data_IF_207147357102
#
_entry.id   IF_207147357102
#
_cell.length_a   1.000
_cell.length_b   1.000
_cell.length_c   1.000
_cell.angle_alpha   90.00
_cell.angle_beta   90.00
_cell.angle_gamma   90.00
#
_symmetry.space_group_name_H-M   'P 1'
#
loop_
_entity.id
_entity.type
_entity.pdbx_description
1 polymer ?
#
# COMPACT_ATOMS: atom_id res chain seq x y z
N UNK A 1 -34.29 -13.66 23.88
CA UNK A 1 -34.08 -12.43 23.34
C UNK A 1 -33.27 -11.13 24.17
N UNK A 2 -31.79 -10.74 23.87
CA UNK A 2 -30.96 -10.09 24.52
C UNK A 2 -31.50 -8.65 24.05
N UNK A 3 -31.98 -8.05 25.55
CA UNK A 3 -32.44 -6.75 25.85
C UNK A 3 -31.03 -5.57 24.79
N UNK A 4 -31.85 -4.40 24.31
CA UNK A 4 -30.59 -4.02 23.84
C UNK A 4 -30.74 -2.92 24.74
N UNK A 5 -28.94 -2.81 25.49
CA UNK A 5 -28.55 -1.71 26.18
C UNK A 5 -29.13 -0.45 25.20
N UNK A 6 -29.94 0.59 27.12
CA UNK A 6 -30.31 1.78 26.18
C UNK A 6 -31.49 1.72 24.85
N UNK A 7 -31.90 0.88 24.56
CA UNK A 7 -32.77 0.60 23.33
C UNK A 7 -33.72 1.68 23.06
N UNK A 8 -34.46 2.52 24.04
CA UNK A 8 -35.44 3.35 23.41
C UNK A 8 -34.47 4.84 23.19
N UNK A 9 -33.71 5.03 23.95
CA UNK A 9 -32.47 6.41 23.72
C UNK A 9 -32.14 5.92 22.11
N UNK A 10 -31.60 4.66 21.76
CA UNK A 10 -30.51 4.71 20.51
C UNK A 10 -31.81 4.47 19.65
N UNK A 11 -33.16 4.27 19.49
CA UNK A 11 -33.99 4.20 18.91
C UNK A 11 -34.34 5.54 18.36
N UNK A 12 -34.08 7.01 19.13
CA UNK A 12 -34.96 8.09 19.34
C UNK A 12 -33.39 8.69 18.41
N UNK A 13 -32.27 8.63 19.06
CA UNK A 13 -31.11 9.47 18.39
C UNK A 13 -30.94 8.65 16.94
N UNK A 14 -31.17 7.71 16.88
CA UNK A 14 -30.66 6.91 15.31
C UNK A 14 -31.94 7.78 14.23
N UNK A 15 -33.29 7.46 14.83
CA UNK A 15 -34.24 8.88 14.07
C UNK A 15 -33.87 9.81 13.95
N UNK A 16 -33.24 11.04 15.11
CA UNK A 16 -32.31 12.10 14.69
C UNK A 16 -31.43 12.14 13.42
N UNK A 17 -30.59 11.11 13.32
CA UNK A 17 -29.57 11.09 12.01
C UNK A 17 -30.43 10.27 10.70
N UNK A 18 -31.27 10.07 10.76
CA UNK A 18 -31.96 9.55 9.62
C UNK A 18 -32.87 11.05 9.25
N UNK A 19 -33.15 11.75 10.48
CA UNK A 19 -33.92 13.14 10.11
C UNK A 19 -33.29 14.42 9.18
N UNK A 20 -31.87 14.31 9.65
CA UNK A 20 -30.70 14.90 9.58
C UNK A 20 -30.42 14.84 7.76
N UNK A 21 -30.24 13.14 7.60
CA UNK A 21 -30.00 12.65 6.54
C UNK A 21 -30.80 12.86 5.46
N UNK A 22 -31.75 12.53 5.62
CA UNK A 22 -33.17 13.08 4.87
C UNK A 22 -33.16 13.97 4.39
N UNK A 23 -33.12 15.08 4.87
CA UNK A 23 -33.25 16.63 4.46
C UNK A 23 -32.26 17.33 4.03
N UNK A 24 -31.02 16.62 4.26
CA UNK A 24 -29.83 17.45 3.38
C UNK A 24 -29.02 16.70 2.68
N UNK A 25 -29.50 15.55 2.40
CA UNK A 25 -28.47 14.35 1.79
C UNK A 25 -27.02 14.68 1.80
N UNK A 26 -25.91 13.91 1.03
CA UNK A 26 -24.63 14.16 1.28
C UNK A 26 -24.40 15.33 0.70
N UNK A 27 -22.87 15.62 0.93
CA UNK A 27 -21.88 16.30 0.03
C UNK A 27 -21.57 17.90 1.14
N UNK A 28 -22.53 17.98 2.11
CA UNK A 28 -22.15 19.35 3.20
C UNK A 28 -20.65 19.16 3.98
N UNK A 29 -19.90 20.20 4.23
CA UNK A 29 -19.12 19.91 5.48
C UNK A 29 -19.67 19.12 6.71
N UNK A 30 -18.77 18.58 7.16
CA UNK A 30 -18.70 17.60 8.82
C UNK A 30 -19.65 18.81 9.91
N UNK A 31 -19.20 20.04 10.39
CA UNK A 31 -19.72 21.35 10.80
C UNK A 31 -20.81 21.19 10.95
N UNK A 32 -21.57 21.20 9.22
CA UNK A 32 -22.74 21.22 8.78
C UNK A 32 -24.17 20.56 9.82
N UNK A 33 -23.44 19.38 8.80
CA UNK A 33 -24.06 18.12 10.15
C UNK A 33 -23.90 18.40 11.40
N UNK A 34 -22.66 18.43 12.28
CA UNK A 34 -22.83 18.66 13.38
C UNK A 34 -23.95 19.77 13.83
N UNK A 35 -23.96 21.36 13.17
CA UNK A 35 -24.91 22.03 13.43
C UNK A 35 -26.66 21.28 13.14
N UNK A 36 -26.55 20.94 12.43
CA UNK A 36 -27.70 20.04 11.98
C UNK A 36 -28.76 19.26 12.75
N UNK A 37 -27.92 18.65 13.16
CA UNK A 37 -28.02 17.11 14.15
C UNK A 37 -27.98 18.02 16.08
N UNK A 38 -27.80 19.53 15.98
CA UNK A 38 -27.88 20.24 17.61
C UNK A 38 -29.57 20.29 17.15
N UNK A 39 -29.36 21.25 16.01
CA UNK A 39 -31.15 21.47 15.82
C UNK A 39 -32.06 20.29 16.35
N UNK A 40 -31.68 19.37 15.13
CA UNK A 40 -32.43 18.02 15.28
C UNK A 40 -32.52 17.41 16.90
N UNK A 41 -31.56 17.30 17.44
CA UNK A 41 -31.71 16.73 19.10
C UNK A 41 -32.04 17.94 19.85
N UNK A 42 -32.30 19.42 19.49
CA UNK A 42 -33.19 20.18 20.62
C UNK A 42 -34.67 20.17 19.92
N UNK A 43 -35.06 19.85 19.30
CA UNK A 43 -36.65 19.67 18.27
C UNK A 43 -36.90 18.22 19.04
N UNK A 44 -36.01 17.05 19.03
CA UNK A 44 -36.45 16.03 19.34
C UNK A 44 -36.43 15.88 21.22
N UNK A 45 -36.13 16.94 21.52
CA UNK A 45 -35.73 17.39 23.21
C UNK A 45 -34.90 15.92 23.60
N UNK A 46 -33.81 15.74 22.95
CA UNK A 46 -33.08 14.95 23.29
C UNK A 46 -32.06 15.75 23.79
N UNK A 47 -31.35 15.56 25.39
CA UNK A 47 -30.53 16.55 26.05
C UNK A 47 -29.00 16.09 25.87
N UNK A 48 -28.38 17.12 25.26
CA UNK A 48 -26.69 16.48 24.85
C UNK A 48 -25.76 17.87 25.21
N UNK A 49 -24.69 17.29 24.96
CA UNK A 49 -23.61 18.19 25.05
C UNK A 49 -22.82 18.05 23.73
N UNK A 50 -22.28 19.47 23.32
CA UNK A 50 -21.55 19.39 22.16
C UNK A 50 -19.98 19.30 22.93
N UNK A 51 -19.13 18.76 22.14
CA UNK A 51 -17.77 18.82 22.09
C UNK A 51 -17.62 18.82 23.33
N UNK A 52 -17.74 18.16 24.41
CA UNK A 52 -17.58 17.79 26.19
C UNK A 52 -16.11 16.98 26.01
N UNK A 53 -15.40 17.36 26.76
CA UNK A 53 -13.90 16.50 27.35
C UNK A 53 -14.68 15.68 27.86
N UNK A 54 -13.80 14.68 27.69
CA UNK A 54 -14.18 12.98 28.58
C UNK A 54 -12.18 12.93 28.80
N UNK A 55 -12.56 11.71 30.05
CA UNK A 55 -11.24 11.48 30.47
C UNK A 55 -11.01 10.18 30.08
N UNK A 56 -9.84 9.90 29.35
CA UNK A 56 -8.82 8.60 29.14
C UNK A 56 -8.27 7.74 30.24
N UNK A 57 -8.59 6.58 30.46
CA UNK A 57 -7.82 6.28 31.70
C UNK A 57 -7.01 4.94 31.06
N UNK A 58 -6.11 4.55 31.46
CA UNK A 58 -5.05 3.67 31.74
C UNK A 58 -6.02 1.99 31.87
N UNK A 59 -5.61 1.50 31.06
CA UNK A 59 -6.72 0.09 31.09
C UNK A 59 -6.14 -0.68 32.28
N UNK A 60 -4.42 -0.63 32.67
CA UNK A 60 -3.64 -1.67 33.39
C UNK A 60 -3.59 -0.86 34.66
N UNK A 61 -3.41 0.63 34.71
CA UNK A 61 -3.51 1.42 36.22
C UNK A 61 -4.55 2.18 36.56
N UNK A 62 -5.37 2.22 35.63
CA UNK A 62 -6.66 3.03 35.79
C UNK A 62 -6.15 4.53 35.96
N UNK A 63 -4.90 5.04 35.89
CA UNK A 63 -4.40 6.05 35.73
C UNK A 63 -5.25 6.86 34.63
N UNK A 64 -5.33 8.35 34.98
CA UNK A 64 -6.11 9.47 33.74
C UNK A 64 -4.37 9.54 33.02
N UNK A 65 -4.83 9.26 30.98
CA UNK A 65 -3.93 9.66 30.51
C UNK A 65 -3.77 10.61 29.82
N UNK A 66 -5.34 11.32 29.68
CA UNK A 66 -5.37 12.54 29.04
C UNK A 66 -7.45 12.89 28.79
N UNK A 67 -7.37 13.48 27.55
CA UNK A 67 -9.11 13.81 27.53
C UNK A 67 -8.82 13.87 26.03
N UNK A 68 -10.43 13.33 25.57
CA UNK A 68 -10.72 13.29 24.54
C UNK A 68 -12.10 13.93 24.18
N UNK A 69 -12.14 14.31 22.86
CA UNK A 69 -13.79 15.22 22.74
C UNK A 69 -14.42 14.27 21.76
N UNK A 70 -15.28 13.96 22.03
CA UNK A 70 -16.26 13.70 20.76
C UNK A 70 -17.35 14.34 20.33
N UNK A 71 -17.72 14.43 19.58
CA UNK A 71 -18.30 15.17 18.57
C UNK A 71 -19.95 15.48 19.74
N UNK A 72 -20.92 14.44 20.34
CA UNK A 72 -21.66 14.65 21.12
C UNK A 72 -21.84 13.42 22.11
N UNK A 73 -22.47 14.04 23.47
CA UNK A 73 -22.46 13.19 24.32
C UNK A 73 -23.91 13.17 24.63
N UNK A 74 -24.48 12.13 24.30
CA UNK A 74 -26.18 12.36 24.68
C UNK A 74 -26.61 11.65 26.12
N UNK A 75 -27.45 12.40 26.46
CA UNK A 75 -27.92 11.95 28.06
C UNK A 75 -27.30 11.15 28.74
N UNK A 76 -25.41 12.02 28.67
CA UNK A 76 -24.53 11.35 29.54
C UNK A 76 -24.15 9.66 29.56
N UNK A 77 -24.68 9.64 28.66
CA UNK A 77 -24.82 7.64 28.34
C UNK A 77 -23.82 7.25 26.73
N UNK A 78 -24.45 8.17 25.89
CA UNK A 78 -23.97 7.93 24.14
C UNK A 78 -22.84 8.62 23.86
N UNK A 79 -21.85 8.12 23.53
CA UNK A 79 -20.79 9.38 22.76
C UNK A 79 -21.58 8.82 21.15
N UNK A 80 -21.03 10.65 20.34
CA UNK A 80 -21.66 10.45 19.21
C UNK A 80 -20.51 11.10 18.26
N UNK A 81 -19.77 9.88 17.29
CA UNK A 81 -18.72 11.03 16.54
C UNK A 81 -19.54 10.44 14.81
N UNK A 82 -19.15 11.88 14.18
CA UNK A 82 -19.76 12.39 13.16
C UNK A 82 -18.68 12.33 12.10
N UNK A 83 -18.80 11.68 10.74
CA UNK A 83 -17.50 11.63 9.76
C UNK A 83 -18.06 12.37 8.45
N UNK A 84 -17.74 13.16 7.60
CA UNK A 84 -18.05 12.98 6.10
C UNK A 84 -17.15 12.59 5.11
N UNK A 85 -16.89 11.42 4.98
CA UNK A 85 -16.42 10.66 4.09
C UNK A 85 -16.81 9.63 3.49
N UNK A 86 -16.29 9.33 2.05
CA UNK A 86 -16.98 8.49 0.88
C UNK A 86 -16.89 7.38 1.72
N UNK A 87 -16.53 6.69 2.45
CA UNK A 87 -17.14 5.42 3.21
C UNK A 87 -16.03 5.64 4.68
N UNK A 88 -16.47 4.68 5.72
CA UNK A 88 -16.06 4.64 6.79
C UNK A 88 -15.24 3.50 6.65
N UNK A 89 -13.82 3.42 7.15
CA UNK A 89 -12.76 2.66 7.02
C UNK A 89 -13.18 1.75 8.59
N UNK A 90 -12.12 0.72 8.44
CA UNK A 90 -11.59 0.15 9.51
C UNK A 90 -10.99 0.66 11.14
N UNK A 91 -10.28 1.67 10.37
CA UNK A 91 -9.24 2.52 10.93
C UNK A 91 -10.31 3.23 12.51
N UNK A 92 -11.42 3.81 11.44
CA UNK A 92 -12.42 4.73 11.93
C UNK A 92 -13.09 3.98 12.84
N UNK A 93 -13.86 2.63 12.46
CA UNK A 93 -14.31 2.30 13.87
C UNK A 93 -13.33 1.66 14.83
N UNK A 94 -11.88 1.11 14.81
CA UNK A 94 -11.29 0.90 15.16
C UNK A 94 -11.08 2.30 16.89
N UNK A 95 -10.58 3.18 16.18
CA UNK A 95 -10.41 4.52 16.84
C UNK A 95 -11.29 5.19 18.04
N UNK A 96 -12.35 4.59 17.56
CA UNK A 96 -14.08 5.08 18.28
C UNK A 96 -13.81 3.34 19.34
N UNK A 97 -13.91 2.27 19.09
CA UNK A 97 -13.42 1.22 19.73
C UNK A 97 -12.26 1.54 20.85
N UNK A 98 -11.56 2.03 20.44
CA UNK A 98 -9.91 2.17 21.39
C UNK A 98 -10.79 3.31 22.44
N UNK A 99 -10.74 4.92 21.90
CA UNK A 99 -11.65 5.61 22.93
C UNK A 99 -12.93 5.07 23.87
N UNK A 100 -13.60 3.97 23.83
CA UNK A 100 -14.77 3.78 24.47
C UNK A 100 -14.51 2.47 25.23
N UNK A 101 -13.44 1.54 24.68
CA UNK A 101 -12.67 1.39 25.75
C UNK A 101 -12.14 1.92 27.07
N UNK A 102 -11.52 3.25 26.76
CA UNK A 102 -11.04 4.03 27.78
C UNK A 102 -11.63 5.16 28.47
N UNK A 103 -12.98 5.19 28.38
CA UNK A 103 -13.61 5.89 29.08
C UNK A 103 -14.61 5.52 29.93
N UNK A 104 -15.87 6.11 30.54
CA UNK A 104 -16.61 6.14 31.18
C UNK A 104 -18.07 5.21 30.24
N UNK A 105 -18.01 6.04 29.57
CA UNK A 105 -19.07 5.46 28.94
C UNK A 105 -19.72 4.15 28.13
N UNK A 106 -20.59 3.37 27.71
CA UNK A 106 -20.69 2.14 27.36
C UNK A 106 -21.28 1.74 25.77
N UNK A 107 -21.77 3.43 25.25
CA UNK A 107 -22.43 3.22 23.95
C UNK A 107 -21.21 4.24 23.25
N UNK A 108 -21.26 3.81 21.84
CA UNK A 108 -20.81 4.81 21.33
C UNK A 108 -21.14 4.44 19.48
N UNK A 109 -21.60 5.74 18.80
CA UNK A 109 -22.18 5.79 17.40
C UNK A 109 -21.18 6.45 17.12
N UNK A 110 -20.86 6.18 15.60
CA UNK A 110 -20.02 6.44 14.31
C UNK A 110 -20.90 6.41 13.24
N UNK A 111 -20.99 7.76 13.06
CA UNK A 111 -22.04 8.32 11.98
C UNK A 111 -21.79 8.85 10.59
N UNK A 112 -21.46 8.23 9.54
CA UNK A 112 -20.72 8.85 8.46
C UNK A 112 -21.97 9.66 7.35
N UNK A 113 -21.85 10.81 7.03
CA UNK A 113 -22.65 11.41 6.31
C UNK A 113 -22.56 11.45 4.95
N UNK A 114 -20.98 11.36 4.16
CA UNK A 114 -20.42 11.21 3.30
C UNK A 114 -20.90 10.86 1.89
N UNK A 115 -21.72 9.60 2.40
CA UNK A 115 -22.33 8.31 1.37
C UNK A 115 -23.55 8.48 0.88
N UNK A 116 -23.84 8.02 -0.51
CA UNK A 116 -25.08 7.69 -0.79
C UNK A 116 -26.09 7.49 -0.26
N UNK A 117 -26.02 7.08 1.11
CA UNK A 117 -26.51 6.57 2.32
C UNK A 117 -25.77 7.16 3.79
N UNK A 118 -27.06 6.50 4.67
CA UNK A 118 -26.75 7.22 5.83
C UNK A 118 -26.08 5.59 6.54
N UNK A 119 -24.34 5.50 7.08
CA UNK A 119 -23.58 4.69 7.60
C UNK A 119 -23.64 4.98 9.30
N UNK A 120 -24.25 4.06 9.69
CA UNK A 120 -24.12 4.34 11.28
C UNK A 120 -23.81 2.67 11.95
N UNK A 121 -22.33 3.10 12.83
CA UNK A 121 -22.31 1.97 13.32
C UNK A 121 -22.15 2.47 14.88
N UNK A 122 -22.72 1.30 15.63
CA UNK A 122 -23.01 1.56 16.53
C UNK A 122 -22.15 0.63 17.73
N UNK A 123 -21.54 0.84 18.45
CA UNK A 123 -20.26 -0.20 19.18
C UNK A 123 -20.72 0.12 20.98
N UNK A 124 -20.94 -1.40 21.72
CA UNK A 124 -21.03 -1.69 22.43
C UNK A 124 -19.97 -1.97 23.59
N UNK A 125 -19.47 -1.60 24.66
CA UNK A 125 -17.93 -1.92 25.49
C UNK A 125 -18.69 -1.89 26.92
N UNK A 126 -19.17 -2.43 27.53
CA UNK A 126 -19.76 -2.39 29.09
C UNK A 126 -18.73 -2.07 29.83
N UNK A 127 -18.82 -1.64 30.95
CA UNK A 127 -18.52 -1.30 32.05
C UNK A 127 -17.76 -2.31 33.21
N UNK A 128 -17.99 -3.39 33.32
CA UNK A 128 -17.71 -4.72 33.25
C UNK A 128 -16.66 -5.46 32.89
N UNK A 129 -16.68 -5.10 31.48
CA UNK A 129 -15.22 -5.43 30.78
C UNK A 129 -13.95 -4.36 30.90
N UNK A 130 -14.19 -3.59 31.72
CA UNK A 130 -13.29 -2.31 31.76
C UNK A 130 -12.42 -2.23 33.13
N UNK A 131 -11.01 -3.12 33.31
CA UNK A 131 -10.34 -3.25 34.51
C UNK A 131 -10.28 -1.84 35.39
N UNK A 132 -10.42 -0.65 34.49
CA UNK A 132 -10.01 0.26 35.21
C UNK A 132 -11.70 0.67 36.04
N UNK A 133 -12.42 0.76 35.84
CA UNK A 133 -13.87 1.06 35.63
C UNK A 133 -13.87 0.78 37.51
N UNK A 134 -13.34 -0.56 38.05
CA UNK A 134 -13.88 -1.34 39.04
C UNK A 134 -12.46 -0.11 40.08
N UNK A 135 -11.90 0.50 39.52
CA UNK A 135 -10.64 0.44 40.04
C UNK A 135 -11.12 2.46 40.68
N UNK A 136 -11.58 2.75 39.73
CA UNK A 136 -11.88 4.26 39.92
C UNK A 136 -13.80 4.46 40.18
N UNK A 137 -14.36 3.82 40.05
CA UNK A 137 -15.50 3.40 41.41
C UNK A 137 -15.83 2.50 41.52
N UNK A 138 -14.98 2.25 43.14
CA UNK A 138 -15.78 1.29 43.88
C UNK A 138 -16.99 1.11 44.66
N UNK A 139 -17.37 2.09 44.56
CA UNK A 139 -19.07 2.35 45.16
C UNK A 139 -19.81 2.20 43.99
N UNK A 140 -19.90 2.08 43.08
CA UNK A 140 -20.96 1.24 42.12
C UNK A 140 -21.29 -0.01 41.62
N UNK A 141 -20.28 -0.88 42.93
CA UNK A 141 -20.04 -2.85 42.27
C UNK A 141 -21.08 -3.11 43.86
N UNK A 142 -21.37 -2.21 44.19
CA UNK A 142 -22.34 -3.13 45.61
C UNK A 142 -23.90 -2.84 45.34
N UNK A 143 -24.77 -2.80 44.57
CA UNK A 143 -26.04 -3.30 43.96
C UNK A 143 -26.87 -4.34 43.30
N UNK A 144 -25.98 -4.82 42.62
CA UNK A 144 -25.65 -6.20 41.54
C UNK A 144 -25.15 -7.10 41.66
N UNK A 145 -24.83 -7.60 42.85
CA UNK A 145 -24.00 -8.48 43.12
C UNK A 145 -24.76 -9.91 44.00
N UNK A 146 -26.31 -9.66 43.25
CA UNK A 146 -26.58 -10.74 44.24
C UNK A 146 -27.94 -11.47 42.95
N UNK A 147 -27.80 -11.40 41.72
CA UNK A 147 -28.32 -11.59 40.48
C UNK A 147 -27.54 -12.51 39.44
N UNK A 148 -26.34 -12.55 39.66
CA UNK A 148 -25.32 -12.94 38.74
C UNK A 148 -24.81 -14.10 39.62
N UNK A 149 -25.15 -15.45 40.10
CA UNK A 149 -24.47 -16.46 38.92
C UNK A 149 -25.92 -17.20 39.58
N UNK A 150 -27.14 -17.17 38.22
CA UNK A 150 -27.71 -18.63 37.75
C UNK A 150 -28.48 -18.47 36.59
N UNK A 151 -27.73 -17.81 35.77
CA UNK A 151 -27.64 -18.40 34.60
C UNK A 151 -27.46 -20.24 34.82
N UNK A 152 -27.91 -20.87 33.88
CA UNK A 152 -27.26 -22.30 33.39
C UNK A 152 -26.05 -22.11 32.79
N UNK A 153 -25.03 -21.95 33.76
CA UNK A 153 -23.28 -22.50 33.20
C UNK A 153 -24.33 -23.56 32.68
N UNK A 154 -24.96 -24.01 32.19
CA UNK A 154 -24.40 -25.40 30.91
C UNK A 154 -22.96 -25.05 31.06
N UNK A 155 -22.53 -25.62 31.86
CA UNK A 155 -20.40 -26.51 32.01
C UNK A 155 -20.86 -26.53 30.17
N UNK A 156 -19.92 -25.87 29.84
CA UNK A 156 -19.50 -26.15 28.05
C UNK A 156 -18.85 -27.86 28.75
N UNK A 157 -19.53 -28.95 28.19
CA UNK A 157 -18.93 -29.61 28.33
C UNK A 157 -17.16 -30.01 27.46
N UNK A 158 -16.06 -30.60 28.00
CA UNK A 158 -15.35 -30.65 27.53
C UNK A 158 -14.96 -31.27 26.14
N UNK A 159 -15.93 -31.88 26.23
CA UNK A 159 -16.18 -32.53 24.87
C UNK A 159 -16.49 -31.72 23.62
N UNK A 160 -17.82 -30.52 23.84
CA UNK A 160 -18.18 -29.63 23.06
C UNK A 160 -17.34 -28.79 22.82
N UNK A 161 -16.32 -28.12 23.89
CA UNK A 161 -15.13 -27.07 23.38
C UNK A 161 -13.86 -28.01 22.03
N UNK A 162 -13.92 -29.10 22.77
CA UNK A 162 -12.78 -29.78 21.92
C UNK A 162 -13.64 -30.20 20.42
N UNK A 163 -14.43 -30.00 20.29
CA UNK A 163 -15.58 -30.82 19.06
C UNK A 163 -15.39 -29.44 18.15
N UNK A 164 -15.31 -28.26 19.32
CA UNK A 164 -15.56 -26.78 18.24
C UNK A 164 -13.82 -26.47 17.54
N UNK A 165 -12.83 -26.31 18.66
CA UNK A 165 -11.64 -26.31 18.48
C UNK A 165 -11.25 -27.19 16.95
N UNK A 166 -11.56 -28.77 16.92
CA UNK A 166 -11.19 -29.15 16.19
C UNK A 166 -11.71 -29.24 14.66
N UNK A 167 -12.91 -29.10 14.85
CA UNK A 167 -13.69 -28.18 13.57
C UNK A 167 -13.05 -26.97 13.05
N UNK A 168 -12.90 -26.02 13.71
CA UNK A 168 -12.35 -24.71 13.78
C UNK A 168 -11.05 -24.73 13.06
N UNK A 169 -9.81 -25.78 13.58
CA UNK A 169 -8.98 -25.99 12.98
C UNK A 169 -8.94 -26.81 11.47
N UNK A 170 -9.75 -27.80 11.62
CA UNK A 170 -9.96 -28.21 10.13
C UNK A 170 -10.39 -27.51 8.89
N UNK A 171 -11.62 -26.42 9.29
CA UNK A 171 -11.94 -25.51 8.19
C UNK A 171 -10.75 -24.52 7.90
N UNK A 172 -10.24 -23.88 9.09
CA UNK A 172 -8.91 -23.09 8.34
C UNK A 172 -7.74 -23.77 8.08
N UNK A 173 -7.68 -25.00 8.02
CA UNK A 173 -6.79 -25.96 7.45
C UNK A 173 -6.92 -25.87 5.94
N UNK A 174 -8.14 -25.83 5.36
CA UNK A 174 -9.25 -26.34 3.88
C UNK A 174 -8.71 -24.77 3.51
N UNK A 175 -9.19 -23.55 4.04
CA UNK A 175 -9.06 -22.24 3.83
C UNK A 175 -7.62 -21.96 3.51
N UNK A 176 -6.46 -22.26 3.76
CA UNK A 176 -5.55 -21.80 4.02
C UNK A 176 -4.64 -22.69 2.91
N UNK A 177 -5.12 -23.54 2.55
CA UNK A 177 -4.72 -24.37 0.97
C UNK A 177 -5.13 -23.50 -0.01
N UNK A 178 -6.84 -23.39 0.06
CA UNK A 178 -7.52 -22.50 -1.26
C UNK A 178 -7.21 -21.47 -1.52
N UNK A 179 -6.67 -20.64 -0.51
CA UNK A 179 -6.42 -19.03 -0.65
C UNK A 179 -4.52 -18.93 -0.94
N UNK A 180 -3.76 -20.20 -0.62
CA UNK A 180 -2.55 -19.94 -0.63
C UNK A 180 -2.02 -18.67 -0.56
N UNK A 181 -2.21 -17.64 0.71
CA UNK A 181 -1.78 -16.45 0.82
C UNK A 181 -0.91 -15.63 0.50
N UNK A 182 -0.30 -16.61 0.61
CA UNK A 182 2.08 -16.05 0.25
C UNK A 182 1.93 -15.95 -1.22
N UNK A 183 1.05 -16.62 -2.01
CA UNK A 183 1.04 -16.41 -3.75
C UNK A 183 0.27 -15.41 -4.01
N UNK A 184 -1.03 -15.07 -3.18
CA UNK A 184 -1.78 -13.72 -3.12
C UNK A 184 -0.51 -12.37 -3.05
N UNK A 185 -0.47 -12.68 -1.57
CA UNK A 185 0.84 -11.65 -1.76
C UNK A 185 2.34 -11.04 -2.74
N UNK A 186 2.68 -12.12 -3.09
CA UNK A 186 3.34 -12.21 -4.17
C UNK A 186 2.52 -11.26 -5.27
N UNK A 187 1.18 -11.86 -5.75
CA UNK A 187 0.62 -10.82 -6.55
C UNK A 187 0.36 -9.53 -7.05
N UNK A 188 0.15 -9.22 -5.23
CA UNK A 188 0.01 -7.74 -4.82
C UNK A 188 1.48 -7.29 -4.69
N UNK A 189 2.71 -7.60 -4.59
CA UNK A 189 4.03 -6.57 -4.98
C UNK A 189 4.03 -6.90 -6.15
N UNK A 190 3.89 -8.06 -7.28
CA UNK A 190 4.19 -7.86 -8.88
C UNK A 190 3.49 -6.64 -9.53
N UNK A 191 2.03 -6.38 -8.96
CA UNK A 191 1.25 -5.33 -9.19
C UNK A 191 2.04 -3.80 -8.80
N UNK A 192 1.97 -3.80 -7.78
CA UNK A 192 3.08 -2.72 -7.52
C UNK A 192 4.44 -2.57 -8.07
N UNK A 193 5.34 -3.38 -8.19
CA UNK A 193 6.48 -3.25 -9.26
C UNK A 193 6.05 -2.81 -10.32
N UNK A 194 5.30 -3.21 -11.20
CA UNK A 194 4.91 -2.81 -12.31
C UNK A 194 4.27 -1.59 -12.65
N UNK A 195 3.38 -0.92 -11.64
CA UNK A 195 2.93 0.29 -11.40
C UNK A 195 4.37 1.13 -11.33
N UNK A 196 4.96 0.94 -10.08
CA UNK A 196 6.53 1.89 -9.70
C UNK A 196 7.38 1.91 -11.13
N UNK A 197 7.22 0.87 -12.07
CA UNK A 197 8.45 1.16 -13.30
C UNK A 197 7.64 2.09 -13.93
N UNK A 198 5.96 1.71 -14.36
CA UNK A 198 5.47 2.75 -15.46
C UNK A 198 5.48 3.96 -14.66
N UNK A 199 5.32 4.74 -13.14
CA UNK A 199 5.52 5.57 -12.96
C UNK A 199 6.71 6.17 -13.18
N UNK A 200 8.13 5.83 -12.71
CA UNK A 200 9.21 5.97 -12.83
C UNK A 200 9.67 6.33 -14.64
N UNK A 201 8.99 5.87 -15.39
CA UNK A 201 9.15 5.91 -16.69
C UNK A 201 8.77 7.03 -17.36
N UNK A 202 7.04 7.45 -16.77
CA UNK A 202 6.44 8.82 -17.16
C UNK A 202 7.63 9.71 -16.69
N UNK A 203 8.01 9.82 -15.64
CA UNK A 203 8.69 10.76 -15.08
C UNK A 203 10.16 10.88 -15.51
N UNK A 204 11.06 9.45 -16.32
CA UNK A 204 12.13 9.65 -17.52
C UNK A 204 11.65 10.61 -18.37
N UNK A 205 10.77 9.93 -19.00
CA UNK A 205 10.56 10.48 -20.51
C UNK A 205 9.92 12.26 -20.33
N UNK A 206 9.41 12.36 -19.20
CA UNK A 206 9.29 14.02 -19.04
C UNK A 206 10.36 14.93 -18.07
N UNK A 207 11.01 14.53 -17.86
CA UNK A 207 12.73 14.68 -17.65
C UNK A 207 13.43 14.97 -18.96
N UNK A 208 13.37 13.85 -19.90
CA UNK A 208 14.27 13.90 -20.71
C UNK A 208 13.51 14.98 -21.93
N UNK A 209 12.13 15.31 -21.65
CA UNK A 209 11.25 16.51 -22.93
C UNK A 209 12.10 17.77 -22.42
N UNK A 210 12.62 17.68 -20.83
CA UNK A 210 12.74 19.14 -20.70
C UNK A 210 14.42 19.48 -20.61
N UNK A 211 15.20 18.61 -20.45
CA UNK A 211 16.55 18.51 -19.99
C UNK A 211 17.30 18.06 -21.32
N UNK A 212 16.67 17.00 -22.27
CA UNK A 212 17.57 16.66 -23.79
C UNK A 212 17.95 15.64 -23.23
N UNK A 213 18.44 14.78 -22.16
CA UNK A 213 18.80 13.75 -21.63
C UNK A 213 17.77 12.69 -20.54
N UNK A 214 18.62 11.56 -20.69
CA UNK A 214 17.68 10.61 -19.39
C UNK A 214 18.96 11.32 -18.28
N UNK A 215 18.31 10.76 -16.73
CA UNK A 215 18.91 11.31 -15.58
C UNK A 215 20.34 10.24 -15.25
N UNK A 216 21.10 10.82 -14.84
CA UNK A 216 22.63 10.15 -14.67
C UNK A 216 22.40 9.20 -13.37
N UNK A 217 22.95 8.62 -12.94
CA UNK A 217 23.04 7.85 -11.69
C UNK A 217 23.42 9.00 -10.73
N UNK A 218 23.93 10.24 -10.16
CA UNK A 218 24.00 11.10 -9.62
C UNK A 218 22.67 11.61 -8.95
N UNK A 219 21.88 11.39 -9.96
CA UNK A 219 20.67 12.54 -9.63
C UNK A 219 19.54 10.98 -8.75
N UNK A 220 19.73 9.86 -9.33
CA UNK A 220 18.51 9.00 -8.85
C UNK A 220 18.97 7.67 -8.42
N UNK A 221 20.37 7.60 -8.38
CA UNK A 221 21.01 6.25 -7.62
C UNK A 221 21.23 6.32 -5.99
N UNK A 222 20.91 5.59 -5.22
CA UNK A 222 21.10 5.52 -4.17
C UNK A 222 22.60 4.43 -3.74
N UNK A 223 22.82 3.67 -4.27
CA UNK A 223 23.90 2.82 -4.47
C UNK A 223 24.25 2.18 -5.24
N UNK A 224 25.68 1.47 -5.75
CA UNK A 224 25.93 0.48 -6.54
C UNK A 224 25.06 -0.74 -6.67
N UNK A 225 24.93 -1.93 -7.36
CA UNK A 225 24.41 -3.23 -6.96
C UNK A 225 25.31 -3.92 -6.34
N UNK A 226 25.18 -4.71 -5.51
CA UNK A 226 25.97 -5.29 -5.35
C UNK A 226 27.17 -6.63 -6.30
N UNK A 227 27.70 -7.26 -6.61
CA UNK A 227 28.58 -7.83 -7.57
C UNK A 227 28.11 -8.64 -8.27
N UNK A 228 27.39 -9.60 -7.29
CA UNK A 228 26.67 -10.68 -7.48
C UNK A 228 24.92 -10.09 -8.40
N UNK A 229 24.89 -8.89 -8.12
CA UNK A 229 23.49 -8.48 -8.74
C UNK A 229 24.04 -7.55 -9.62
N UNK A 230 24.99 -7.31 -10.46
CA UNK A 230 25.11 -6.55 -11.28
C UNK A 230 24.43 -6.74 -12.68
N UNK A 231 24.01 -8.06 -12.94
CA UNK A 231 23.25 -8.48 -14.07
C UNK A 231 24.08 -8.92 -15.27
N UNK A 232 25.70 -9.18 -14.65
CA UNK A 232 26.65 -9.99 -15.22
C UNK A 232 27.12 -11.43 -15.28
N UNK A 233 27.15 -12.59 -15.74
CA UNK A 233 27.58 -13.85 -15.98
C UNK A 233 28.77 -13.69 -15.52
N UNK A 234 29.38 -14.81 -14.64
CA UNK A 234 30.62 -15.04 -13.86
C UNK A 234 31.41 -14.55 -15.31
N UNK A 235 32.83 -13.63 -14.99
CA UNK A 235 34.27 -13.24 -15.33
C UNK A 235 33.60 -11.71 -16.09
N UNK A 236 32.34 -11.41 -16.45
CA UNK A 236 31.67 -10.13 -17.38
C UNK A 236 32.14 -8.93 -16.17
N UNK A 237 32.83 -7.96 -16.26
CA UNK A 237 33.40 -6.61 -15.40
C UNK A 237 32.10 -6.01 -16.27
N UNK A 238 31.02 -5.72 -15.48
CA UNK A 238 30.13 -4.70 -15.96
C UNK A 238 30.65 -3.09 -15.54
N UNK A 239 31.52 -2.48 -16.45
CA UNK A 239 31.97 -0.92 -16.17
C UNK A 239 30.41 -0.57 -15.89
N UNK A 240 30.49 0.40 -14.69
CA UNK A 240 30.17 1.40 -14.33
C UNK A 240 28.74 1.95 -14.19
N UNK A 241 27.88 1.89 -15.19
CA UNK A 241 26.93 3.04 -15.33
C UNK A 241 25.12 1.80 -14.98
N UNK A 242 25.05 1.67 -13.90
CA UNK A 242 23.91 0.18 -13.27
C UNK A 242 23.95 0.63 -11.42
N UNK A 243 22.75 1.25 -11.02
CA UNK A 243 23.18 1.58 -9.65
C UNK A 243 21.17 0.76 -9.32
N UNK A 244 20.72 1.08 -7.53
CA UNK A 244 19.65 1.41 -7.45
C UNK A 244 19.06 2.31 -7.12
N UNK A 245 17.55 2.39 -7.56
CA UNK A 245 16.63 3.60 -7.64
C UNK A 245 15.98 3.32 -5.74
N UNK A 246 16.52 2.43 -5.42
CA UNK A 246 16.62 2.70 -3.90
C UNK A 246 17.47 2.32 -2.96
N UNK A 247 17.20 3.17 -1.87
CA UNK A 247 18.65 2.85 -0.29
C UNK A 247 18.05 3.67 0.79
N UNK A 248 18.77 2.98 1.56
CA UNK A 248 18.58 3.48 3.06
C UNK A 248 19.09 5.05 3.55
N UNK A 249 19.75 5.53 2.19
CA UNK A 249 19.76 7.11 2.47
C UNK A 249 18.25 7.76 2.45
N UNK A 250 18.05 8.97 2.62
CA UNK A 250 16.63 9.74 2.67
C UNK A 250 16.40 10.60 1.37
N UNK A 251 17.67 10.38 0.66
CA UNK A 251 17.44 10.90 -0.88
C UNK A 251 18.69 10.45 -1.75
N UNK A 252 18.76 10.32 -3.29
CA UNK A 252 20.02 10.89 -3.87
C UNK A 252 20.98 12.29 -3.96
N UNK A 253 21.72 11.94 -4.00
CA UNK A 253 22.89 13.34 -3.69
C UNK A 253 22.18 14.59 -4.64
N UNK A 254 21.66 14.41 -5.43
CA UNK A 254 20.86 15.45 -6.67
C UNK A 254 19.55 15.28 -6.49
N UNK A 255 19.08 14.52 -6.19
CA UNK A 255 17.76 14.52 -6.05
C UNK A 255 16.90 15.80 -6.23
N UNK A 256 16.92 16.80 -5.93
CA UNK A 256 16.57 18.07 -5.96
C UNK A 256 16.42 18.33 -7.25
N UNK A 257 17.04 18.19 -8.19
CA UNK A 257 17.04 18.62 -9.59
C UNK A 257 16.09 17.46 -10.55
N UNK A 258 15.44 16.39 -10.05
CA UNK A 258 14.31 15.41 -10.30
C UNK A 258 12.75 15.77 -9.81
N UNK A 259 13.41 16.25 -8.50
CA UNK A 259 12.09 16.14 -7.28
C UNK A 259 10.90 16.96 -7.91
N UNK A 260 11.21 17.78 -9.33
CA UNK A 260 9.83 18.76 -10.04
C UNK A 260 9.20 17.51 -10.67
N UNK A 261 9.71 15.91 -10.77
CA UNK A 261 8.92 15.36 -11.91
C UNK A 261 8.20 14.13 -11.08
N UNK A 262 9.17 13.87 -10.12
CA UNK A 262 8.43 12.83 -8.67
C UNK A 262 8.66 13.11 -7.43
N UNK A 263 7.93 13.01 -6.74
CA UNK A 263 8.06 13.25 -5.29
C UNK A 263 9.22 12.97 -4.22
N UNK A 264 9.33 11.22 -4.43
CA UNK A 264 10.14 10.08 -4.18
C UNK A 264 10.11 9.32 -5.25
N UNK A 265 11.40 8.95 -4.87
CA UNK A 265 11.81 7.59 -5.85
C UNK A 265 10.95 6.48 -5.11
N UNK A 266 10.41 5.39 -6.07
CA UNK A 266 9.59 4.45 -5.38
C UNK A 266 10.99 3.15 -5.37
N UNK A 267 10.15 2.08 -4.30
CA UNK A 267 11.06 1.11 -3.58
C UNK A 267 10.35 0.02 -3.60
N UNK A 268 11.01 -1.36 -4.32
CA UNK A 268 10.44 -2.61 -3.98
C UNK A 268 9.56 -2.81 -2.51
N UNK A 269 8.66 -3.64 -2.89
CA UNK A 269 7.78 -3.78 -1.29
C UNK A 269 8.34 -4.63 -0.70
N UNK A 270 9.46 -5.39 -1.34
CA UNK A 270 10.29 -6.28 -0.27
C UNK A 270 11.75 -5.85 -0.38
N UNK A 271 12.15 -4.82 -0.22
CA UNK A 271 13.33 -3.74 0.11
C UNK A 271 13.94 -3.73 1.54
N UNK A 272 15.00 -4.56 1.96
CA UNK A 272 16.29 -4.32 1.45
C UNK A 272 16.35 -5.63 0.86
N UNK A 273 15.47 -6.77 0.38
CA UNK A 273 15.67 -7.91 -0.04
C UNK A 273 15.79 -7.84 -1.43
N UNK A 274 15.01 -7.25 -1.93
CA UNK A 274 14.74 -6.47 -3.78
C UNK A 274 14.61 -5.59 -3.37
N UNK A 275 15.77 -4.83 -5.22
CA UNK A 275 16.01 -3.12 -5.40
C UNK A 275 15.75 -3.40 -6.71
N UNK A 276 14.79 -2.36 -7.36
CA UNK A 276 15.18 -1.80 -8.60
C UNK A 276 16.20 -1.19 -9.16
N UNK A 277 16.81 -2.17 -10.02
CA UNK A 277 18.01 -1.69 -11.29
C UNK A 277 17.83 -0.72 -12.03
N UNK A 278 18.69 0.38 -12.05
CA UNK A 278 18.53 1.56 -13.11
C UNK A 278 19.76 1.04 -14.19
N UNK A 279 19.70 0.84 -15.33
CA UNK A 279 20.65 0.97 -16.32
C UNK A 279 20.47 1.88 -17.14
N UNK A 280 21.56 2.73 -17.44
CA UNK A 280 22.15 3.94 -18.49
C UNK A 280 22.74 4.64 -19.48
N UNK A 281 22.93 4.80 -20.42
CA UNK A 281 24.00 5.42 -21.16
C UNK A 281 24.85 5.63 -20.25
N UNK A 282 26.24 5.30 -20.62
CA UNK A 282 27.58 5.75 -19.76
C UNK A 282 27.93 6.86 -20.25
N UNK A 283 27.47 8.20 -20.92
CA UNK A 283 27.76 9.57 -20.94
C UNK A 283 27.27 10.62 -20.60
N UNK A 284 27.84 11.82 -20.28
CA UNK A 284 27.35 13.12 -19.16
C UNK A 284 25.94 13.31 -19.96
N UNK A 285 25.39 12.81 -20.81
CA UNK A 285 23.67 13.04 -21.38
C UNK A 285 23.45 11.61 -21.81
N UNK A 286 22.61 10.98 -21.15
CA UNK A 286 22.31 9.66 -21.56
C UNK A 286 20.93 9.80 -22.48
N UNK A 287 21.39 9.12 -23.24
CA UNK A 287 20.37 8.81 -25.04
C UNK A 287 19.59 7.86 -24.72
N UNK A 288 19.94 6.74 -23.57
CA UNK A 288 18.52 5.84 -22.98
C UNK A 288 19.00 5.59 -21.64
N UNK A 289 17.77 4.29 -21.45
CA UNK A 289 17.89 3.99 -19.85
C UNK A 289 16.58 2.58 -20.10
N UNK A 290 16.86 1.95 -19.13
CA UNK A 290 16.35 0.64 -19.08
C UNK A 290 16.22 0.65 -17.27
N UNK A 291 14.85 0.00 -16.47
CA UNK A 291 14.56 -0.02 -15.53
C UNK A 291 14.02 -1.34 -14.94
N UNK A 292 14.89 -2.14 -14.01
CA UNK A 292 14.39 -3.62 -14.24
C UNK A 292 13.65 -3.80 -12.27
N UNK A 293 12.96 -4.79 -12.41
CA UNK A 293 12.32 -5.31 -11.02
C UNK A 293 12.40 -7.01 -11.24
N UNK A 294 12.16 -7.64 -9.75
CA UNK A 294 12.55 -9.28 -9.79
C UNK A 294 11.07 -9.16 -9.53
N UNK A 295 10.12 -10.15 -10.06
CA UNK A 295 8.76 -10.85 -9.93
C UNK A 295 8.52 -11.67 -8.92
N UNK A 296 7.47 -11.88 -8.48
CA UNK A 296 7.60 -13.39 -7.47
C UNK A 296 6.73 -14.09 -8.03
N UNK A 297 6.38 -14.04 -9.54
CA UNK A 297 5.52 -14.81 -10.66
C UNK A 297 5.96 -15.17 -11.78
N UNK A 298 6.98 -15.85 -12.05
CA UNK A 298 7.54 -16.07 -13.34
C UNK A 298 6.54 -17.09 -14.39
N UNK A 299 5.13 -17.15 -14.24
CA UNK A 299 4.63 -17.83 -14.93
C UNK A 299 3.11 -16.75 -15.17
N UNK A 300 3.61 -15.37 -15.08
CA UNK A 300 2.52 -14.74 -15.19
C UNK A 300 2.82 -14.20 -16.54
N UNK A 301 1.39 -14.46 -17.79
CA UNK A 301 1.99 -13.94 -19.33
C UNK A 301 1.42 -12.72 -19.46
N UNK A 302 1.44 -11.52 -18.68
CA UNK A 302 1.23 -10.25 -18.77
C UNK A 302 2.78 -9.84 -19.13
N UNK A 303 3.79 -10.42 -18.96
CA UNK A 303 5.08 -9.99 -19.03
C UNK A 303 5.53 -9.83 -20.25
N UNK A 304 4.52 -10.78 -21.50
CA UNK A 304 4.92 -11.38 -22.95
C UNK A 304 4.18 -9.92 -23.46
N UNK A 305 3.04 -9.61 -22.70
CA UNK A 305 2.38 -8.35 -23.81
C UNK A 305 2.99 -6.84 -23.58
N UNK A 306 4.12 -6.64 -22.68
CA UNK A 306 5.09 -6.13 -22.21
C UNK A 306 6.52 -6.18 -22.80
N UNK A 307 6.58 -7.11 -23.94
CA UNK A 307 7.66 -7.14 -24.57
C UNK A 307 8.89 -8.06 -24.07
N UNK A 308 8.77 -9.33 -22.85
CA UNK A 308 9.15 -9.60 -22.27
C UNK A 308 9.36 -11.58 -22.23
N UNK A 309 9.54 -11.63 -24.37
CA UNK A 309 9.53 -13.30 -24.33
C UNK A 309 10.70 -14.07 -23.26
N UNK A 310 9.72 -15.07 -23.21
CA UNK A 310 10.96 -16.66 -22.67
C UNK A 310 11.85 -15.94 -21.06
N UNK A 311 10.81 -15.58 -20.59
CA UNK A 311 11.31 -16.20 -18.55
C UNK A 311 11.91 -14.34 -18.31
N UNK A 312 11.71 -13.81 -18.92
CA UNK A 312 11.87 -12.36 -18.02
C UNK A 312 12.49 -11.50 -19.24
N UNK A 313 12.31 -10.07 -18.60
CA UNK A 313 13.03 -9.08 -19.42
C UNK A 313 14.47 -8.45 -19.41
N UNK A 314 15.11 -9.41 -18.37
CA UNK A 314 16.31 -8.67 -17.53
C UNK A 314 17.37 -10.58 -17.89
N UNK A 315 17.94 -10.37 -17.31
CA UNK A 315 19.54 -10.74 -17.78
C UNK A 315 19.94 -12.35 -16.75
N UNK A 316 18.76 -12.85 -17.12
CA UNK A 316 18.81 -14.65 -16.87
C UNK A 316 19.67 -15.30 -18.01
N UNK A 317 20.28 -15.54 -17.48
CA UNK A 317 21.62 -16.80 -18.60
C UNK A 317 21.33 -17.81 -18.08
N UNK A 318 21.26 -18.64 -18.88
CA UNK A 318 21.65 -20.08 -19.01
C UNK A 318 22.71 -20.35 -20.00
N UNK A 319 23.61 -21.28 -20.02
CA UNK A 319 23.92 -22.05 -18.80
C UNK A 319 24.80 -22.33 -17.85
N UNK A 320 24.92 -22.83 -16.54
CA UNK A 320 25.67 -22.95 -15.55
C UNK A 320 24.71 -23.20 -14.14
N UNK A 321 24.74 -23.98 -12.86
CA UNK A 321 24.60 -24.76 -11.97
C UNK A 321 24.32 -22.78 -10.77
N UNK A 322 23.63 -22.24 -10.76
CA UNK A 322 22.73 -21.46 -10.37
C UNK A 322 23.20 -21.08 -8.88
N UNK A 323 23.59 -19.31 -8.56
CA UNK A 323 21.99 -18.83 -8.05
C UNK A 323 22.29 -17.70 -8.95
N UNK A 324 20.99 -17.43 -9.64
CA UNK A 324 19.72 -17.16 -8.76
C UNK A 324 19.83 -15.70 -8.38
N UNK A 325 19.96 -14.92 -9.67
CA UNK A 325 19.57 -13.33 -10.14
C UNK A 325 19.60 -13.18 -11.54
N UNK A 326 18.09 -12.53 -11.57
CA UNK A 326 17.46 -12.06 -13.27
C UNK A 326 16.31 -11.34 -13.08
N UNK A 327 16.24 -10.34 -13.13
CA UNK A 327 15.23 -9.35 -12.83
C UNK A 327 14.16 -10.55 -14.35
N UNK A 328 13.20 -10.08 -13.89
CA UNK A 328 11.80 -10.67 -14.92
C UNK A 328 11.35 -10.05 -15.31
N UNK A 329 10.90 -8.37 -15.18
CA UNK A 329 10.20 -7.29 -15.69
C UNK A 329 11.10 -6.45 -15.98
N UNK A 330 11.20 -5.61 -16.85
CA UNK A 330 11.65 -4.25 -16.95
C UNK A 330 10.76 -3.26 -18.01
N UNK A 331 10.93 -2.27 -18.25
CA UNK A 331 11.13 -1.01 -18.55
C UNK A 331 11.95 0.00 -19.59
N UNK A 332 11.76 0.47 -20.53
CA UNK A 332 12.89 1.63 -21.25
C UNK A 332 12.19 2.46 -21.61
N UNK A 333 13.08 3.46 -22.05
CA UNK A 333 12.23 4.83 -23.14
C UNK A 333 11.75 4.08 -24.25
N UNK A 334 10.68 4.87 -24.86
CA UNK A 334 10.10 4.63 -26.20
C UNK A 334 11.04 4.23 -27.08
N UNK A 335 12.18 4.79 -27.75
CA UNK A 335 13.15 4.02 -28.21
C UNK A 335 13.65 3.23 -28.23
N UNK A 336 13.37 2.17 -26.95
CA UNK A 336 14.39 0.77 -26.95
C UNK A 336 13.19 -0.06 -26.38
N UNK A 337 13.66 -1.20 -27.16
CA UNK A 337 12.64 -2.24 -26.75
C UNK A 337 13.45 -3.15 -25.61
N UNK A 338 12.88 -3.69 -24.58
CA UNK A 338 13.38 -4.41 -23.47
C UNK A 338 14.37 -5.20 -24.35
N UNK A 339 15.37 -5.67 -24.27
CA UNK A 339 15.81 -6.83 -25.25
C UNK A 339 17.46 -7.06 -24.12
N UNK A 340 18.08 -7.64 -24.87
CA UNK A 340 18.84 -8.21 -23.99
C UNK A 340 20.34 -8.38 -25.16
N UNK A 341 19.96 -7.69 -26.43
CA UNK A 341 20.66 -7.56 -27.28
C UNK A 341 20.89 -5.99 -28.00
N UNK A 342 22.06 -5.81 -28.32
CA UNK A 342 22.14 -4.51 -28.78
C UNK A 342 22.86 -4.31 -30.59
N UNK A 343 22.53 -3.63 -31.10
CA UNK A 343 22.91 -3.52 -32.26
C UNK A 343 23.51 -2.40 -33.01
N UNK A 344 24.67 -2.57 -33.58
CA UNK A 344 25.29 -1.48 -34.22
C UNK A 344 25.17 -1.60 -35.83
N UNK A 345 25.92 -0.15 -36.59
CA UNK A 345 25.73 -0.48 -37.83
C UNK A 345 27.13 -0.84 -38.08
N UNK A 346 27.14 -1.24 -38.94
CA UNK A 346 28.44 -2.05 -39.78
C UNK A 346 28.81 -0.99 -41.30
N UNK A 347 29.78 -0.85 -40.97
CA UNK A 347 30.77 -0.51 -42.67
C UNK A 347 30.12 -0.51 -44.32
N UNK A 348 28.96 -1.33 -43.95
CA UNK A 348 28.52 -1.59 -45.10
C UNK A 348 26.84 -1.17 -45.42
N UNK A 349 26.51 -0.21 -43.91
CA UNK A 349 25.03 0.51 -43.57
C UNK A 349 24.46 -0.84 -43.27
N UNK A 350 24.80 -2.12 -42.86
CA UNK A 350 23.67 -3.23 -41.93
C UNK A 350 23.89 -3.26 -40.42
N UNK A 351 22.43 -3.56 -40.26
CA UNK A 351 22.24 -3.57 -38.44
C UNK A 351 22.60 -4.85 -38.27
N UNK A 352 23.57 -5.04 -37.13
CA UNK A 352 24.46 -6.34 -36.68
C UNK A 352 24.29 -6.53 -35.13
N UNK A 353 24.09 -7.76 -35.25
CA UNK A 353 23.59 -7.94 -34.01
C UNK A 353 24.80 -7.87 -32.83
N UNK A 354 25.15 -7.61 -31.40
CA UNK A 354 25.56 -7.65 -30.69
C UNK A 354 24.87 -8.39 -29.44
N UNK A 355 25.90 -9.23 -28.33
CA UNK A 355 25.40 -9.87 -27.24
C UNK A 355 25.50 -8.57 -26.08
N UNK A 356 26.51 -7.77 -25.62
CA UNK A 356 26.54 -6.39 -24.93
C UNK A 356 26.90 -5.08 -25.48
N UNK A 357 26.38 -4.20 -24.82
CA UNK A 357 26.31 -2.60 -25.44
C UNK A 357 28.49 -2.45 -25.41
N UNK A 358 29.49 -3.20 -24.01
CA UNK A 358 30.50 -2.78 -24.59
C UNK A 358 31.13 -3.72 -25.90
N UNK A 359 30.51 -4.97 -26.26
CA UNK A 359 31.07 -5.44 -27.26
C UNK A 359 30.70 -4.56 -28.62
N UNK A 360 29.59 -3.74 -28.73
CA UNK A 360 29.10 -3.36 -29.70
C UNK A 360 29.91 -1.73 -29.64
N UNK A 361 30.90 -1.34 -28.57
CA UNK A 361 31.81 -0.49 -28.37
C UNK A 361 33.23 -0.74 -29.05
N UNK A 362 33.54 -2.27 -28.39
CA UNK A 362 35.18 -2.58 -28.85
C UNK A 362 35.06 -3.48 -30.45
N UNK A 363 33.96 -3.88 -30.68
CA UNK A 363 33.74 -4.44 -31.90
C UNK A 363 34.36 -3.43 -33.69
N UNK A 364 35.41 -4.00 -34.01
CA UNK A 364 35.77 -3.31 -35.38
C UNK A 364 34.80 -3.31 -36.57
N UNK A 365 34.04 -4.31 -36.57
CA UNK A 365 32.84 -4.30 -37.25
C UNK A 365 31.70 -3.35 -37.04
N UNK A 366 31.82 -2.63 -35.91
CA UNK A 366 31.07 -1.29 -35.80
C UNK A 366 31.50 -0.25 -35.56
N UNK A 367 31.75 0.58 -36.80
CA UNK A 367 32.50 2.11 -36.76
C UNK A 367 32.49 3.40 -36.34
N UNK A 368 30.95 3.12 -36.38
CA UNK A 368 30.07 4.00 -35.13
C UNK A 368 29.83 4.15 -33.61
N UNK A 369 30.56 4.42 -33.07
CA UNK A 369 30.17 4.14 -31.63
C UNK A 369 28.96 4.98 -30.63
N UNK A 370 28.14 5.85 -31.36
CA UNK A 370 27.46 7.30 -31.03
C UNK A 370 26.01 6.41 -31.80
N UNK A 371 26.09 5.38 -32.61
CA UNK A 371 25.17 4.97 -33.33
C UNK A 371 25.15 3.00 -33.22
N UNK A 372 24.70 2.59 -31.45
CA UNK A 372 24.38 1.53 -31.28
C UNK A 372 23.20 1.76 -30.64
N UNK A 373 21.89 0.64 -30.95
CA UNK A 373 20.99 0.71 -30.60
C UNK A 373 20.40 -0.40 -29.96
N UNK A 374 19.52 -0.42 -29.06
CA UNK A 374 19.16 -1.39 -28.06
C UNK A 374 17.83 -2.30 -28.85
N UNK A 375 17.55 -2.12 -29.90
CA UNK A 375 16.93 -3.22 -30.58
C UNK A 375 17.49 -3.03 -32.28
N UNK A 376 17.06 -4.24 -32.64
CA UNK A 376 17.26 -4.18 -33.99
C UNK A 376 16.41 -3.67 -34.73
N UNK A 377 14.96 -3.50 -34.74
CA UNK A 377 14.26 -3.00 -35.42
C UNK A 377 14.35 -1.19 -35.16
N UNK A 378 14.68 -0.72 -33.55
CA UNK A 378 15.36 0.65 -33.70
C UNK A 378 16.59 1.01 -35.04
N UNK A 379 17.82 0.39 -34.91
CA UNK A 379 18.77 0.07 -35.60
C UNK A 379 17.81 0.29 -37.38
N UNK A 380 17.06 -0.52 -37.47
CA UNK A 380 16.06 -0.18 -39.02
C UNK A 380 15.59 0.91 -39.24
N UNK A 381 14.82 1.30 -38.52
CA UNK A 381 14.20 2.62 -38.47
C UNK A 381 14.74 4.02 -38.20
N UNK A 382 16.00 3.68 -37.49
CA UNK A 382 16.86 5.26 -37.83
C UNK A 382 18.27 4.91 -39.17
N UNK A 383 17.93 3.94 -39.39
CA UNK A 383 18.98 3.52 -40.91
C UNK A 383 17.81 2.72 -42.27
N UNK A 384 17.01 3.14 -42.74
CA UNK A 384 16.13 3.02 -43.60
C UNK A 384 16.94 2.06 -44.95
N UNK A 385 16.79 0.66 -44.63
CA UNK A 385 17.69 -0.81 -45.74
C UNK A 385 18.77 -0.95 -45.16
N UNK A 386 19.15 -0.69 -44.00
CA UNK A 386 19.89 -1.47 -43.07
C UNK A 386 19.89 -2.87 -42.57
N UNK A 387 18.70 -3.06 -43.08
CA UNK A 387 17.86 -4.86 -42.41
C UNK A 387 17.22 -5.13 -43.57
N UNK A 388 17.68 -6.64 -44.01
CA UNK A 388 17.09 -7.28 -44.88
C UNK A 388 15.75 -7.14 -45.47
#
# INVERSE_FOLDING_TARGET
MSKLLEADLSYKIRGCFYSVFNKYGPGLKEIIYQNALEEEFNKQKVKFYSQKRINIYSLDSGKLLGTYIPDFIVEEKIIVELKVNSYLTQIDINQQRSYLRANMYEIAYLVNFGTNKLEIKRSIYTNDRKPFYIRVNPSSVRENSSSLIRGNLCSFTLMELLIIISLIALLAAIVLILFNPWQQIGKSYDVKRKHDLNELRKAYEDYYNDKGCYPTGNVICYNTPKEDKKGVGQGATLVGYSCNICGNEAAPPQFSSFSSYISRLSCDPEHSRKDYLYQYDPVPCPSWYRIYADLNIESDTESVDLGCPLGGCGLKYPPAPTPQYGYDYGVSNTNLEVSNVYNCIDSGNICNTCNTYDECIVDPGCPNKSKIYGSLGLCCVNNPGSCP
#
